data_IF_704809919584
#
_entry.id   IF_704809919584
#
_cell.length_a   1.000
_cell.length_b   1.000
_cell.length_c   1.000
_cell.angle_alpha   90.00
_cell.angle_beta   90.00
_cell.angle_gamma   90.00
#
_symmetry.space_group_name_H-M   'P 1'
#
loop_
_entity.id
_entity.type
_entity.pdbx_description
1 polymer ?
#
# COMPACT_ATOMS: atom_id res chain seq x y z
N UNK A 1 -19.06 -13.32 22.94
CA UNK A 1 -17.91 -13.80 21.78
C UNK A 1 -16.69 -14.21 22.57
N UNK A 2 -16.12 -15.55 21.84
CA UNK A 2 -14.89 -15.83 22.39
C UNK A 2 -13.53 -15.07 22.25
N UNK A 3 -12.72 -14.63 22.59
CA UNK A 3 -11.81 -13.95 22.35
C UNK A 3 -11.19 -14.58 20.97
N UNK A 4 -11.23 -15.88 20.88
CA UNK A 4 -10.40 -16.88 19.47
C UNK A 4 -11.10 -15.94 18.40
N UNK A 5 -13.14 -15.89 18.45
CA UNK A 5 -13.34 -15.43 17.60
C UNK A 5 -13.55 -13.93 17.14
N UNK A 6 -12.66 -13.50 18.22
CA UNK A 6 -12.10 -11.97 17.74
C UNK A 6 -11.04 -11.50 17.43
N UNK A 7 -9.75 -12.28 17.28
CA UNK A 7 -9.20 -12.78 17.01
C UNK A 7 -9.00 -12.99 15.26
N UNK A 8 -9.93 -14.00 14.98
CA UNK A 8 -10.41 -14.52 13.45
C UNK A 8 -10.80 -13.02 13.12
N UNK A 9 -11.82 -12.73 13.38
CA UNK A 9 -12.54 -12.01 12.43
C UNK A 9 -11.83 -10.07 12.23
N UNK A 10 -11.19 -9.82 13.20
CA UNK A 10 -10.18 -9.13 13.03
C UNK A 10 -8.87 -9.04 11.98
N UNK A 11 -8.53 -10.48 12.05
CA UNK A 11 -7.96 -10.82 10.96
C UNK A 11 -8.39 -10.96 9.29
N UNK A 12 -9.67 -11.51 9.16
CA UNK A 12 -10.77 -11.09 8.06
C UNK A 12 -10.67 -10.16 7.55
N UNK A 13 -11.01 -8.97 8.42
CA UNK A 13 -11.41 -7.81 8.10
C UNK A 13 -10.06 -7.08 7.54
N UNK A 14 -8.74 -6.94 8.02
CA UNK A 14 -7.63 -6.79 7.97
C UNK A 14 -6.90 -7.50 6.49
N UNK A 15 -7.31 -8.90 6.26
CA UNK A 15 -7.39 -9.64 4.73
C UNK A 15 -7.87 -8.86 3.71
N UNK A 16 -9.22 -8.72 4.08
CA UNK A 16 -10.41 -8.08 3.21
C UNK A 16 -10.33 -6.46 3.00
N UNK A 17 -9.67 -5.57 4.22
CA UNK A 17 -8.98 -4.17 3.53
C UNK A 17 -7.87 -4.38 3.18
N UNK A 18 -6.59 -5.00 3.22
CA UNK A 18 -5.65 -4.78 2.26
C UNK A 18 -5.81 -5.61 0.85
N UNK A 19 -6.87 -6.37 0.59
CA UNK A 19 -7.51 -7.14 -0.93
C UNK A 19 -7.79 -6.24 -1.79
N UNK A 20 -9.23 -5.01 -0.97
CA UNK A 20 -9.68 -4.19 -1.37
C UNK A 20 -9.05 -2.88 -1.71
N UNK A 21 -8.44 -2.32 -0.73
CA UNK A 21 -7.26 -1.32 -0.67
C UNK A 21 -6.48 -1.23 -1.68
N UNK A 22 -5.86 -2.28 -1.83
CA UNK A 22 -4.43 -2.92 -2.76
C UNK A 22 -4.93 -2.95 -3.74
N UNK A 23 -6.05 -3.44 -4.51
CA UNK A 23 -7.03 -3.43 -5.67
C UNK A 23 -7.36 -1.90 -6.24
N UNK A 24 -8.08 -1.54 -5.38
CA UNK A 24 -8.22 0.22 -5.39
C UNK A 24 -6.78 0.87 -5.49
N UNK A 25 -6.02 0.78 -4.86
CA UNK A 25 -4.75 1.56 -5.12
C UNK A 25 -4.04 1.52 -6.00
N UNK A 26 -4.12 0.39 -6.75
CA UNK A 26 -3.48 -0.12 -8.14
C UNK A 26 -4.13 -0.10 -8.98
N UNK A 27 -5.67 -0.21 -9.37
CA UNK A 27 -6.09 0.50 -10.23
C UNK A 27 -6.39 2.16 -10.49
N UNK A 28 -6.40 2.58 -8.98
CA UNK A 28 -7.44 4.23 -9.27
C UNK A 28 -6.17 5.43 -8.87
N UNK A 29 -4.93 4.30 -8.08
CA UNK A 29 -3.75 5.51 -7.95
C UNK A 29 -2.70 5.43 -8.67
N UNK A 30 -2.06 4.14 -8.89
CA UNK A 30 -1.09 3.48 -9.34
C UNK A 30 -1.10 3.90 -10.83
N UNK A 31 -2.89 3.20 -11.54
CA UNK A 31 -2.79 4.20 -13.19
C UNK A 31 -2.87 5.02 -13.40
N UNK A 32 -3.45 6.21 -12.32
CA UNK A 32 -3.31 7.88 -12.70
C UNK A 32 -1.71 8.20 -12.20
N UNK A 33 -0.81 7.91 -11.45
CA UNK A 33 0.25 8.44 -11.18
C UNK A 33 1.45 8.33 -12.23
N UNK A 34 1.14 7.04 -12.38
CA UNK A 34 1.96 6.57 -13.67
C UNK A 34 1.65 7.66 -15.17
N UNK A 35 -0.15 7.69 -15.58
CA UNK A 35 0.43 8.18 -16.46
C UNK A 35 0.65 9.58 -16.51
N UNK A 36 0.60 10.51 -15.22
CA UNK A 36 1.00 11.58 -14.90
C UNK A 36 2.24 12.01 -15.19
N UNK A 37 3.13 11.16 -14.26
CA UNK A 37 4.44 10.59 -14.35
C UNK A 37 4.88 10.70 -16.10
N UNK A 38 4.20 9.92 -16.56
CA UNK A 38 4.79 9.50 -18.52
C UNK A 38 4.95 11.11 -19.07
N UNK A 39 3.55 11.80 -18.81
CA UNK A 39 2.79 13.62 -18.89
C UNK A 39 4.24 14.15 -18.99
N UNK A 40 4.75 14.13 -18.12
CA UNK A 40 5.99 14.99 -17.46
C UNK A 40 7.47 14.29 -18.49
N UNK A 41 6.81 13.52 -19.47
CA UNK A 41 8.47 12.64 -19.77
C UNK A 41 8.94 12.03 -19.13
N UNK A 42 8.68 11.48 -17.87
CA UNK A 42 9.27 10.75 -17.23
C UNK A 42 8.30 9.29 -17.63
N UNK A 43 9.61 8.22 -17.97
CA UNK A 43 8.63 6.77 -17.92
C UNK A 43 8.65 6.37 -16.81
N UNK A 44 7.67 4.62 -16.98
CA UNK A 44 8.33 4.20 -15.89
C UNK A 44 9.68 3.81 -15.36
N UNK A 45 9.98 3.62 -14.29
CA UNK A 45 11.65 3.47 -13.47
C UNK A 45 12.02 2.18 -14.33
N UNK A 46 12.93 2.43 -14.96
CA UNK A 46 14.27 1.85 -15.22
C UNK A 46 14.07 0.11 -14.65
N UNK A 47 14.35 0.26 -13.49
CA UNK A 47 13.92 -0.88 -12.77
C UNK A 47 12.99 -1.95 -12.30
N UNK A 48 11.67 -1.22 -12.61
CA UNK A 48 10.54 -1.44 -12.88
C UNK A 48 9.88 -1.89 -14.09
N UNK A 49 10.40 -2.10 -15.45
CA UNK A 49 10.49 -2.42 -16.48
C UNK A 49 9.38 -3.90 -16.34
N UNK A 50 8.18 -3.87 -16.77
CA UNK A 50 7.50 -4.78 -17.26
C UNK A 50 7.08 -5.59 -15.54
N UNK A 51 7.22 -5.03 -14.58
CA UNK A 51 6.31 -4.71 -13.46
C UNK A 51 5.08 -4.26 -12.62
N UNK A 52 4.41 -4.63 -11.66
CA UNK A 52 4.01 -3.56 -10.65
C UNK A 52 4.49 -4.03 -9.12
N UNK A 53 5.64 -4.17 -9.04
CA UNK A 53 6.29 -5.18 -8.09
C UNK A 53 6.62 -4.50 -7.31
N UNK A 54 7.67 -3.80 -6.69
CA UNK A 54 8.75 -2.87 -6.01
C UNK A 54 7.69 -1.32 -5.56
N UNK A 55 7.21 -1.08 -7.03
CA UNK A 55 6.57 0.32 -7.27
C UNK A 55 5.22 0.38 -6.60
N UNK A 56 4.34 -0.70 -5.95
CA UNK A 56 3.42 -0.95 -5.27
C UNK A 56 3.35 0.09 -4.09
N UNK A 57 4.71 -0.34 -3.40
CA UNK A 57 5.71 -0.39 -1.85
C UNK A 57 5.95 1.32 -2.22
N UNK A 58 6.75 1.17 -3.19
CA UNK A 58 7.57 3.00 -3.24
C UNK A 58 6.50 3.73 -2.98
N UNK A 59 5.44 3.54 -4.09
CA UNK A 59 4.04 4.63 -3.96
C UNK A 59 3.54 4.52 -2.92
N UNK A 60 3.44 3.89 -2.34
CA UNK A 60 2.48 3.81 -1.00
C UNK A 60 3.35 4.79 0.00
N UNK A 61 4.78 4.49 0.51
CA UNK A 61 5.71 4.78 1.38
C UNK A 61 6.04 6.35 0.84
N UNK A 62 6.11 6.95 -0.29
CA UNK A 62 5.93 8.19 -0.76
C UNK A 62 4.99 9.05 -0.62
N UNK A 63 3.75 8.60 -0.63
CA UNK A 63 2.85 9.25 -0.17
C UNK A 63 2.34 9.19 1.21
N UNK A 64 2.52 7.85 2.06
CA UNK A 64 2.38 8.10 3.37
C UNK A 64 3.26 9.31 4.29
N UNK A 65 4.22 8.92 3.84
CA UNK A 65 5.53 10.01 4.14
C UNK A 65 5.33 11.18 3.62
N UNK A 66 4.98 11.81 2.82
CA UNK A 66 4.31 13.00 2.16
C UNK A 66 5.69 14.00 1.99
N UNK A 67 6.96 13.19 1.86
CA UNK A 67 8.02 13.94 1.78
C UNK A 67 8.91 12.71 0.52
N UNK A 68 9.47 14.44 -0.32
CA UNK A 68 10.55 14.03 -1.32
C UNK A 68 11.58 13.32 -0.75
N UNK A 69 12.10 12.39 -1.24
CA UNK A 69 13.37 12.06 -1.16
C UNK A 69 14.68 11.99 -2.23
N UNK A 70 15.58 12.61 -2.33
CA UNK A 70 16.41 12.51 -3.00
C UNK A 70 17.13 12.07 -3.52
N UNK A 71 17.41 10.95 -2.61
CA UNK A 71 17.58 9.43 -3.12
C UNK A 71 16.88 8.17 -2.83
N UNK A 72 15.66 8.78 -3.50
CA UNK A 72 14.31 7.93 -4.08
C UNK A 72 14.73 7.60 -5.13
N UNK A 73 14.39 6.02 -5.21
CA UNK A 73 14.35 5.49 -6.53
C UNK A 73 13.39 5.63 -7.55
N UNK A 74 11.73 6.72 -7.05
CA UNK A 74 11.24 6.65 -7.48
C UNK A 74 11.36 8.02 -7.98
N UNK A 75 10.25 9.31 -8.56
CA UNK A 75 10.34 10.43 -9.00
C UNK A 75 9.29 11.34 -7.84
N UNK A 76 9.19 11.23 -6.56
CA UNK A 76 8.66 11.10 -5.30
C UNK A 76 7.92 12.79 -5.44
N UNK A 77 8.81 13.51 -6.15
CA UNK A 77 8.02 14.84 -6.45
C UNK A 77 6.75 15.00 -7.13
N UNK A 78 7.18 14.41 -8.31
CA UNK A 78 6.26 14.22 -9.56
C UNK A 78 4.97 13.58 -8.57
N UNK A 79 5.02 12.06 -8.48
CA UNK A 79 3.88 11.16 -7.49
C UNK A 79 3.85 12.09 -6.42
N UNK A 80 4.21 12.84 -5.64
CA UNK A 80 3.63 14.05 -4.50
C UNK A 80 2.63 15.25 -5.17
N UNK A 81 3.02 15.56 -6.21
CA UNK A 81 2.70 17.27 -7.07
C UNK A 81 1.15 16.52 -7.30
N UNK A 82 1.02 15.22 -8.22
CA UNK A 82 -0.15 14.63 -8.68
C UNK A 82 -0.97 14.07 -7.57
N UNK A 83 -0.85 13.41 -6.51
CA UNK A 83 -1.22 12.71 -5.70
C UNK A 83 -2.27 13.49 -4.89
N UNK A 84 -3.84 12.54 -4.97
CA UNK A 84 -4.49 13.26 -4.73
C UNK A 84 -5.09 12.81 -2.60
N UNK A 85 -5.54 13.24 -2.24
CA UNK A 85 -6.03 12.92 -1.42
C UNK A 85 -6.82 11.14 -0.71
N UNK A 86 -7.53 10.99 -1.87
CA UNK A 86 -8.00 9.85 -2.03
C UNK A 86 -6.54 8.53 -1.63
N UNK A 87 -5.49 8.84 -2.74
CA UNK A 87 -4.11 8.08 -3.32
C UNK A 87 -4.01 7.90 -1.83
N UNK A 88 -3.27 9.27 -0.75
CA UNK A 88 -3.41 8.90 0.34
C UNK A 88 -3.80 7.78 1.47
N UNK A 89 -5.05 7.93 1.43
CA UNK A 89 -6.04 7.07 2.10
C UNK A 89 -5.84 5.90 1.44
N UNK A 90 -5.90 5.39 0.51
CA UNK A 90 -5.64 4.08 -0.06
C UNK A 90 -4.28 3.16 0.08
N UNK A 91 -3.13 4.39 -0.13
CA UNK A 91 -1.81 3.99 0.46
C UNK A 91 -2.19 3.56 2.18
N UNK A 92 -2.67 4.47 3.41
CA UNK A 92 -2.42 4.05 4.49
C UNK A 92 -3.31 3.05 4.38
N UNK A 93 -4.34 2.18 4.31
CA UNK A 93 -5.51 1.53 4.25
C UNK A 93 -4.62 0.30 4.33
N UNK A 94 -4.24 0.55 2.74
CA UNK A 94 -3.26 -0.56 2.39
C UNK A 94 -2.24 -0.99 3.24
N UNK A 95 -1.10 -0.05 3.79
CA UNK A 95 -0.34 -0.16 4.17
C UNK A 95 -0.43 -0.85 5.55
N UNK A 96 -1.77 -0.15 6.42
CA UNK A 96 -2.02 -0.52 7.95
C UNK A 96 -2.68 -1.98 7.62
N UNK A 97 -3.39 -2.58 7.18
CA UNK A 97 -3.95 -3.72 7.07
C UNK A 97 -2.93 -4.96 6.85
N UNK A 98 -1.97 -3.61 5.90
CA UNK A 98 -0.44 -5.39 5.53
C UNK A 98 -0.17 -5.48 6.93
N UNK A 99 -0.07 -4.45 7.56
CA UNK A 99 1.10 -4.38 9.09
C UNK A 99 0.09 -5.06 9.99
N UNK A 100 -1.30 -4.70 10.25
CA UNK A 100 -2.12 -5.84 11.35
C UNK A 100 -1.97 -6.93 10.70
N UNK A 101 -2.04 -7.75 9.71
CA UNK A 101 -1.77 -8.79 9.12
C UNK A 101 -0.86 -9.57 9.71
N UNK A 102 0.82 -9.00 9.57
CA UNK A 102 1.88 -9.33 10.44
C UNK A 102 2.16 -9.67 12.13
N UNK A 103 1.21 -8.65 12.44
CA UNK A 103 1.47 -8.79 13.65
C UNK A 103 0.35 -9.63 14.57
N UNK A 104 -0.82 -9.19 14.30
CA UNK A 104 -2.01 -10.40 14.52
C UNK A 104 -2.03 -11.65 14.23
N UNK A 105 -1.83 -11.89 13.66
CA UNK A 105 -1.85 -13.41 12.49
C UNK A 105 -0.53 -13.90 13.72
N UNK A 106 0.77 -13.35 13.46
CA UNK A 106 1.87 -14.67 14.73
C UNK A 106 1.04 -14.66 15.84
N UNK A 107 1.09 -13.38 16.77
CA UNK A 107 0.24 -12.99 18.13
C UNK A 107 -1.04 -13.79 18.62
N UNK A 108 -1.90 -14.20 17.55
CA UNK A 108 -2.79 -15.12 17.79
C UNK A 108 -2.68 -16.58 17.81
N UNK A 109 -1.69 -16.37 17.03
CA UNK A 109 -0.73 -18.35 16.77
C UNK A 109 -0.41 -18.80 17.99
N UNK A 110 0.44 -17.46 18.68
CA UNK A 110 1.06 -17.79 19.51
C UNK A 110 0.22 -17.85 20.97
N UNK A 111 -0.58 -17.13 20.98
CA UNK A 111 -1.17 -16.67 22.27
C UNK A 111 -2.39 -17.92 22.21
N UNK A 112 -2.31 -18.76 20.90
CA UNK A 112 -3.29 -20.05 20.89
C UNK A 112 -4.62 -19.90 20.91
N UNK A 113 -5.02 -18.27 19.72
CA UNK A 113 -6.19 -17.61 19.75
C UNK A 113 -6.24 -18.19 18.36
N UNK A 114 -5.50 -18.78 17.40
CA UNK A 114 -5.45 -19.20 15.62
C UNK A 114 -5.42 -20.54 15.82
N UNK A 115 -5.91 -21.12 15.18
CA UNK A 115 -5.32 -22.49 14.39
C UNK A 115 -4.65 -23.04 13.62
#
# INVERSE_FOLDING_TARGET
MEIKSVFEVLNVIFVLGFLISGFCFTRLTIRHLDKKIKEEGEGTPSWDRGGMGLRVGMYAVTLIKNKSDKASLTEDEIILRHARPIDRVLAFSMSISLVAIFILWPLGKWLGYLV
#
